data_IF_470951999163
#
_entry.id   IF_470951999163
#
_cell.length_a   1.000
_cell.length_b   1.000
_cell.length_c   1.000
_cell.angle_alpha   90.00
_cell.angle_beta   90.00
_cell.angle_gamma   90.00
#
_symmetry.space_group_name_H-M   'P 1'
#
loop_
_entity.id
_entity.type
_entity.pdbx_description
1 polymer ?
#
# COMPACT_ATOMS: atom_id res chain seq x y z
N UNK A 1 -37.60 47.63 2.41
CA UNK A 1 -36.71 48.09 1.83
C UNK A 1 -35.50 46.72 1.20
N UNK A 2 -34.98 46.31 0.08
CA UNK A 2 -33.93 45.33 -0.28
C UNK A 2 -32.53 46.41 -0.29
N UNK A 3 -31.21 46.00 0.42
CA UNK A 3 -30.39 46.50 0.34
C UNK A 3 -29.91 46.26 -0.91
N UNK A 4 -29.01 47.32 -1.31
CA UNK A 4 -28.49 46.61 -2.98
C UNK A 4 -26.94 46.46 -2.43
N UNK A 5 -26.64 44.96 -2.45
CA UNK A 5 -25.07 44.87 -2.08
C UNK A 5 -24.23 45.10 -3.78
N UNK A 6 -23.22 46.20 -3.67
CA UNK A 6 -22.36 46.67 -5.07
C UNK A 6 -21.04 45.41 -5.33
N UNK A 7 -21.49 45.14 -6.46
CA UNK A 7 -20.40 44.15 -6.83
C UNK A 7 -19.01 45.22 -7.25
N UNK A 8 -17.83 44.84 -6.32
CA UNK A 8 -16.80 45.36 -6.71
C UNK A 8 -16.12 44.46 -7.75
N UNK A 9 -15.36 45.33 -8.45
CA UNK A 9 -14.66 45.25 -9.76
C UNK A 9 -13.18 44.67 -9.36
N UNK A 10 -12.53 43.94 -9.84
CA UNK A 10 -11.38 43.19 -9.45
C UNK A 10 -10.71 43.52 -10.70
N UNK A 11 -9.66 44.59 -10.61
CA UNK A 11 -8.64 44.94 -11.81
C UNK A 11 -7.46 43.84 -11.91
N UNK A 12 -7.69 43.07 -13.45
CA UNK A 12 -6.81 42.22 -13.73
C UNK A 12 -4.96 43.18 -13.57
N UNK A 13 -4.54 42.37 -13.04
CA UNK A 13 -3.16 42.37 -13.28
C UNK A 13 -2.32 42.42 -14.61
N UNK A 14 -1.34 43.63 -14.80
CA UNK A 14 -0.81 43.69 -16.57
C UNK A 14 -0.18 42.74 -16.79
N UNK A 15 -0.69 42.40 -18.06
CA UNK A 15 0.82 41.25 -19.14
C UNK A 15 1.61 41.80 -19.56
N UNK A 16 2.81 41.63 -18.83
CA UNK A 16 4.65 42.26 -19.13
C UNK A 16 4.26 41.48 -20.76
N UNK A 17 5.41 42.08 -21.36
CA UNK A 17 5.12 41.91 -23.02
C UNK A 17 6.78 40.97 -23.18
N UNK A 18 6.38 39.71 -23.97
CA UNK A 18 7.41 39.09 -23.99
C UNK A 18 8.91 39.74 -24.84
N UNK A 19 9.94 39.60 -24.24
CA UNK A 19 10.91 40.05 -24.94
C UNK A 19 10.95 39.97 -26.43
N UNK A 20 11.54 40.38 -27.33
CA UNK A 20 11.93 40.25 -28.61
C UNK A 20 13.32 38.99 -29.07
N UNK A 21 12.62 38.37 -29.78
CA UNK A 21 13.28 36.99 -30.63
C UNK A 21 14.56 37.36 -30.84
N UNK A 22 15.65 36.47 -30.39
CA UNK A 22 16.85 36.89 -31.49
C UNK A 22 17.01 36.23 -32.47
N UNK A 23 18.01 36.94 -33.19
CA UNK A 23 18.19 36.60 -34.65
C UNK A 23 18.72 35.59 -34.63
N UNK A 24 18.64 34.70 -35.75
CA UNK A 24 19.33 33.54 -36.66
C UNK A 24 20.31 34.01 -37.20
N UNK A 25 21.47 33.46 -36.29
CA UNK A 25 22.80 33.31 -36.81
C UNK A 25 22.82 32.10 -37.72
N UNK A 26 23.29 32.45 -39.17
CA UNK A 26 23.32 31.13 -39.78
C UNK A 26 24.67 30.58 -39.52
N UNK A 27 24.77 29.43 -38.85
CA UNK A 27 25.99 28.90 -38.39
C UNK A 27 26.48 28.16 -40.13
N UNK A 28 27.49 28.43 -41.07
CA UNK A 28 28.01 26.93 -41.66
C UNK A 28 27.71 25.33 -41.40
N UNK A 29 26.90 24.72 -41.65
CA UNK A 29 26.68 23.02 -41.58
C UNK A 29 28.06 22.73 -42.13
N UNK A 30 28.95 21.99 -41.02
CA UNK A 30 29.92 21.33 -41.95
C UNK A 30 29.19 20.19 -41.90
N UNK A 31 29.95 19.47 -43.12
CA UNK A 31 29.15 18.22 -43.65
C UNK A 31 29.40 17.10 -42.55
N UNK A 32 28.42 16.05 -42.14
CA UNK A 32 29.02 14.98 -41.35
C UNK A 32 30.00 14.07 -41.68
N UNK A 33 30.96 14.12 -40.62
CA UNK A 33 32.06 13.37 -40.92
C UNK A 33 31.92 11.96 -40.65
N UNK A 34 31.09 11.12 -41.21
CA UNK A 34 31.03 9.65 -41.39
C UNK A 34 32.29 8.86 -40.31
N UNK A 35 31.69 8.33 -39.21
CA UNK A 35 32.95 8.10 -37.97
C UNK A 35 33.24 6.44 -38.52
N UNK A 36 33.05 5.98 -39.54
CA UNK A 36 33.31 4.50 -39.97
C UNK A 36 34.27 4.46 -41.29
N UNK A 37 35.45 5.85 -41.56
CA UNK A 37 36.21 5.84 -43.03
C UNK A 37 37.34 5.93 -41.98
N UNK A 38 37.94 5.68 -41.16
CA UNK A 38 39.28 5.24 -40.44
C UNK A 38 39.37 4.05 -40.47
N UNK A 39 40.29 3.82 -41.21
CA UNK A 39 41.23 2.49 -41.73
C UNK A 39 41.42 1.62 -40.68
N UNK A 40 41.44 0.36 -40.32
CA UNK A 40 41.75 -0.57 -39.69
C UNK A 40 41.06 -1.10 -38.16
N UNK A 41 40.11 -1.29 -37.82
CA UNK A 41 40.10 -2.03 -36.24
C UNK A 41 38.61 -2.39 -36.78
N UNK A 42 37.70 -4.09 -36.41
CA UNK A 42 36.64 -4.25 -36.58
C UNK A 42 35.50 -3.85 -35.76
N UNK A 43 34.98 -2.90 -35.65
CA UNK A 43 33.42 -2.63 -34.97
C UNK A 43 32.97 -3.87 -34.04
N UNK A 44 33.94 -4.35 -33.58
CA UNK A 44 33.25 -5.65 -32.00
C UNK A 44 32.08 -4.58 -31.82
N UNK A 45 31.11 -5.72 -32.20
CA UNK A 45 29.64 -5.16 -31.72
C UNK A 45 29.72 -4.94 -30.20
N UNK A 46 29.31 -4.06 -29.38
CA UNK A 46 29.69 -4.21 -27.79
C UNK A 46 28.22 -5.16 -27.55
N UNK A 47 28.76 -5.90 -26.34
CA UNK A 47 27.66 -7.38 -26.51
C UNK A 47 26.49 -6.54 -25.45
N UNK A 48 25.57 -6.95 -25.95
CA UNK A 48 24.17 -6.25 -25.38
C UNK A 48 24.23 -5.91 -24.54
N UNK A 49 24.35 -4.77 -23.43
CA UNK A 49 24.66 -4.17 -22.23
C UNK A 49 23.23 -5.30 -21.60
N UNK A 50 23.44 -6.21 -20.66
CA UNK A 50 22.37 -7.05 -20.14
C UNK A 50 21.25 -6.04 -19.53
N UNK A 51 20.64 -6.02 -20.35
CA UNK A 51 19.18 -5.54 -19.23
C UNK A 51 19.32 -5.35 -17.76
N UNK A 52 19.41 -4.55 -17.30
CA UNK A 52 19.45 -4.58 -15.82
C UNK A 52 18.31 -5.30 -15.15
N UNK A 53 18.48 -6.61 -15.01
CA UNK A 53 17.73 -7.23 -14.04
C UNK A 53 17.10 -6.53 -13.07
N UNK A 54 15.42 -5.85 -13.40
CA UNK A 54 15.40 -4.76 -12.30
C UNK A 54 15.74 -5.86 -10.59
N UNK A 55 16.04 -4.78 -10.07
CA UNK A 55 16.90 -5.71 -8.70
C UNK A 55 15.31 -5.93 -7.81
N UNK A 56 15.90 -7.73 -7.43
CA UNK A 56 14.78 -8.21 -6.37
C UNK A 56 14.68 -7.58 -4.95
N UNK A 57 15.08 -6.48 -5.01
CA UNK A 57 15.62 -5.80 -3.61
C UNK A 57 14.51 -4.80 -3.06
N UNK A 58 13.04 -5.09 -3.93
CA UNK A 58 12.09 -4.56 -3.02
C UNK A 58 10.54 -5.11 -2.44
N UNK A 59 10.87 -6.38 -2.18
CA UNK A 59 10.24 -7.04 -1.65
C UNK A 59 9.53 -6.63 0.09
N UNK A 60 8.20 -6.26 -0.64
CA UNK A 60 7.07 -6.09 0.77
C UNK A 60 8.24 -7.34 1.39
N UNK A 61 7.61 -8.06 2.90
CA UNK A 61 8.06 -9.30 3.80
C UNK A 61 6.80 -8.88 4.56
N UNK A 62 5.96 -9.79 4.83
CA UNK A 62 4.92 -10.44 5.85
C UNK A 62 4.97 -11.30 6.97
N UNK A 63 5.60 -10.98 8.10
CA UNK A 63 5.94 -11.98 9.10
C UNK A 63 4.84 -11.77 10.60
N UNK A 64 4.38 -13.14 10.85
CA UNK A 64 3.38 -13.19 11.72
C UNK A 64 4.28 -13.91 12.92
N UNK A 65 4.44 -13.18 14.02
CA UNK A 65 4.71 -13.74 14.99
C UNK A 65 3.92 -14.13 16.37
N UNK A 66 3.26 -14.85 16.59
CA UNK A 66 2.83 -15.46 18.09
C UNK A 66 3.78 -15.62 19.58
N UNK A 67 2.95 -14.90 20.43
CA UNK A 67 3.39 -15.38 21.91
C UNK A 67 2.49 -15.31 22.87
N UNK A 68 2.24 -17.05 22.77
CA UNK A 68 0.75 -16.72 23.86
C UNK A 68 -0.07 -16.55 22.99
N UNK A 69 -1.08 -15.79 23.91
CA UNK A 69 -2.67 -15.58 23.26
C UNK A 69 -2.10 -13.89 22.48
N UNK A 70 -1.43 -13.60 22.15
CA UNK A 70 -0.81 -12.32 21.45
C UNK A 70 0.14 -13.03 19.82
N UNK A 71 -1.10 -11.92 19.04
CA UNK A 71 -0.59 -12.42 17.84
C UNK A 71 0.24 -10.81 17.35
N UNK A 72 1.02 -10.86 16.82
CA UNK A 72 1.96 -9.67 15.70
C UNK A 72 2.07 -10.18 14.45
N UNK A 73 1.62 -9.29 13.61
CA UNK A 73 1.51 -9.26 12.17
C UNK A 73 2.18 -8.17 11.82
N UNK A 74 3.58 -7.97 11.03
CA UNK A 74 4.15 -6.94 10.09
C UNK A 74 4.23 -7.09 9.12
N UNK A 75 4.42 -6.05 8.21
CA UNK A 75 4.59 -5.79 6.71
C UNK A 75 5.99 -4.96 7.04
N UNK A 76 6.82 -5.71 6.23
CA UNK A 76 8.19 -4.20 6.20
C UNK A 76 8.51 -4.68 4.52
N UNK A 77 8.91 -2.87 4.60
CA UNK A 77 9.41 -2.63 2.87
C UNK A 77 10.22 -2.29 2.96
N UNK A 78 11.63 -2.16 1.79
CA UNK A 78 12.96 -1.85 2.43
C UNK A 78 13.60 -0.66 1.01
N UNK A 79 13.53 0.15 1.16
CA UNK A 79 14.49 1.19 0.21
C UNK A 79 15.35 1.06 -0.07
N UNK A 80 16.51 1.14 -1.50
CA UNK A 80 17.46 1.62 -1.43
C UNK A 80 17.87 2.60 -2.59
N UNK A 81 18.22 4.08 -1.94
CA UNK A 81 17.99 5.21 -3.22
C UNK A 81 16.68 5.92 -2.98
N UNK A 82 15.66 5.42 -2.96
CA UNK A 82 14.42 5.78 -2.53
C UNK A 82 14.05 7.30 -1.80
N UNK A 83 13.22 8.00 -2.49
CA UNK A 83 12.82 9.10 -1.20
C UNK A 83 11.48 8.77 -0.73
N UNK A 84 11.46 8.96 0.23
CA UNK A 84 10.12 8.33 1.51
C UNK A 84 9.54 9.50 1.70
N UNK A 85 7.94 9.25 1.32
CA UNK A 85 7.13 10.08 1.47
C UNK A 85 6.06 9.80 2.75
N UNK A 86 6.26 10.10 3.86
CA UNK A 86 5.51 10.05 4.99
C UNK A 86 4.07 10.47 5.34
N UNK A 87 2.78 9.64 5.56
CA UNK A 87 2.10 10.20 5.66
C UNK A 87 1.61 10.70 7.38
N UNK A 88 1.06 11.92 7.49
CA UNK A 88 0.87 12.34 8.82
C UNK A 88 -0.35 12.15 9.73
N UNK A 89 -1.47 11.33 8.68
CA UNK A 89 -2.46 10.96 8.79
C UNK A 89 -2.81 9.67 9.48
N UNK A 90 -1.27 8.85 9.36
CA UNK A 90 -1.52 7.06 9.99
C UNK A 90 -1.91 7.27 11.44
N UNK A 91 -2.41 7.71 12.15
CA UNK A 91 -3.26 7.63 13.25
C UNK A 91 -4.65 7.29 13.44
N UNK A 92 -5.04 6.97 12.45
CA UNK A 92 -6.31 6.73 12.48
C UNK A 92 -6.86 5.18 11.09
N UNK A 93 -5.81 4.39 11.42
CA UNK A 93 -6.53 3.08 11.05
C UNK A 93 -7.25 2.09 11.56
N UNK A 94 -7.43 2.77 12.95
CA UNK A 94 -8.76 2.11 13.55
C UNK A 94 -9.34 3.13 14.80
N UNK A 95 -9.80 3.97 14.57
CA UNK A 95 -10.76 4.68 15.85
C UNK A 95 -11.13 3.76 16.82
N UNK A 96 -11.79 3.07 16.34
CA UNK A 96 -12.33 2.44 17.48
C UNK A 96 -12.33 1.24 17.66
N UNK A 97 -10.90 0.07 17.60
CA UNK A 97 -10.23 -0.64 18.07
C UNK A 97 -9.75 -0.80 19.30
N UNK A 98 -10.11 -1.90 20.18
CA UNK A 98 -9.88 -1.67 21.46
C UNK A 98 -8.84 -2.97 21.54
N UNK A 99 -8.67 -4.31 21.05
CA UNK A 99 -7.93 -5.15 21.21
C UNK A 99 -6.64 -5.04 19.93
N UNK A 100 -6.90 -4.36 19.00
CA UNK A 100 -5.66 -4.27 18.28
C UNK A 100 -5.13 -2.61 18.61
N UNK A 101 -3.62 -2.96 18.73
CA UNK A 101 -2.59 -1.80 18.68
C UNK A 101 -2.10 -1.69 17.33
N UNK A 102 -1.51 -1.09 16.52
CA UNK A 102 -0.77 -0.76 15.73
C UNK A 102 0.15 0.39 15.73
N UNK A 103 1.12 0.28 15.07
CA UNK A 103 2.49 0.71 14.54
C UNK A 103 3.10 1.05 13.29
N UNK A 104 4.10 2.24 13.01
CA UNK A 104 4.83 2.71 11.81
C UNK A 104 6.21 2.74 12.61
N UNK A 105 7.09 1.80 12.33
CA UNK A 105 8.31 2.10 12.76
C UNK A 105 9.33 2.60 11.68
N UNK A 106 9.90 3.62 11.42
CA UNK A 106 11.02 4.07 10.15
C UNK A 106 12.33 3.80 10.77
N UNK A 107 12.51 2.77 10.48
CA UNK A 107 14.28 2.58 10.01
C UNK A 107 15.11 3.23 9.58
N UNK A 108 15.90 4.02 10.04
CA UNK A 108 17.57 4.57 8.87
C UNK A 108 18.34 3.86 9.11
N UNK A 109 19.04 3.75 8.29
CA UNK A 109 20.09 3.26 8.07
C UNK A 109 21.12 3.80 8.78
N UNK A 110 21.73 3.11 9.84
CA UNK A 110 22.81 3.52 10.68
C UNK A 110 24.22 3.33 9.82
N UNK A 111 25.49 4.32 9.33
CA UNK A 111 26.42 3.31 9.18
C UNK A 111 26.72 3.17 7.44
N UNK A 112 27.37 2.52 7.11
CA UNK A 112 27.90 2.52 5.43
C UNK A 112 27.12 2.82 4.52
N UNK A 113 25.81 2.34 4.29
CA UNK A 113 24.78 2.22 3.35
C UNK A 113 23.88 3.59 3.92
N UNK A 114 24.30 5.12 3.57
CA UNK A 114 23.14 6.05 4.19
C UNK A 114 21.56 5.96 3.14
N UNK A 115 21.42 5.09 2.16
CA UNK A 115 20.59 5.45 1.18
C UNK A 115 19.67 4.10 1.18
N UNK A 116 19.72 3.24 2.04
CA UNK A 116 18.68 2.37 2.74
C UNK A 116 17.63 2.73 3.91
N UNK A 117 16.61 2.78 3.77
CA UNK A 117 15.36 3.04 4.58
C UNK A 117 14.44 1.99 4.52
N UNK A 118 13.75 1.70 5.88
CA UNK A 118 12.93 0.38 6.20
C UNK A 118 11.72 1.09 6.84
N UNK A 119 10.85 0.64 5.99
CA UNK A 119 9.13 1.02 6.84
C UNK A 119 8.64 -0.07 7.35
N UNK A 120 8.25 -0.22 8.61
CA UNK A 120 7.96 -1.83 9.02
C UNK A 120 6.00 -1.22 10.03
N UNK A 121 5.27 -1.81 9.57
CA UNK A 121 3.80 -1.76 9.72
C UNK A 121 4.14 -2.77 10.84
N UNK A 122 2.86 -2.36 11.57
CA UNK A 122 2.61 -4.04 12.64
C UNK A 122 1.62 -3.72 13.44
N UNK A 123 0.85 -5.32 13.50
CA UNK A 123 -0.24 -4.95 14.69
C UNK A 123 0.19 -5.78 15.39
N UNK A 124 -0.80 -5.60 16.48
CA UNK A 124 -0.44 -6.16 17.50
C UNK A 124 -1.72 -6.69 18.22
N UNK A 125 -2.04 -7.65 19.06
CA UNK A 125 -3.10 -8.21 19.61
C UNK A 125 -3.43 -9.04 20.17
N UNK A 126 -4.69 -9.77 21.05
CA UNK A 126 -5.15 -10.57 21.87
C UNK A 126 -6.06 -11.32 20.66
N UNK A 127 -5.73 -12.60 20.30
CA UNK A 127 -6.51 -13.01 19.21
C UNK A 127 -7.44 -14.27 19.43
N UNK A 128 -9.01 -13.84 18.89
CA UNK A 128 -10.12 -14.84 19.17
C UNK A 128 -9.70 -16.14 19.37
N UNK A 129 -9.76 -17.02 19.82
CA UNK A 129 -9.28 -18.09 20.31
C UNK A 129 -10.43 -19.36 19.16
N UNK A 130 -10.30 -20.46 19.11
CA UNK A 130 -10.40 -21.20 18.00
C UNK A 130 -12.32 -21.60 18.74
N UNK A 131 -12.30 -21.48 19.90
CA UNK A 131 -13.86 -22.00 20.47
C UNK A 131 -14.69 -20.42 20.62
N UNK A 132 -14.47 -19.74 20.59
CA UNK A 132 -14.64 -18.51 20.65
C UNK A 132 -15.51 -18.14 18.71
N UNK A 133 -14.76 -18.53 17.85
CA UNK A 133 -15.44 -18.66 16.72
C UNK A 133 -15.97 -19.98 16.58
N UNK A 134 -15.94 -20.68 17.07
CA UNK A 134 -17.28 -21.56 16.91
C UNK A 134 -18.22 -21.47 17.65
N UNK A 135 -18.20 -20.51 18.80
CA UNK A 135 -19.33 -20.13 19.37
C UNK A 135 -20.24 -19.23 18.65
N UNK A 136 -19.89 -18.62 17.80
CA UNK A 136 -20.11 -17.48 16.89
C UNK A 136 -20.83 -18.23 15.73
N UNK A 137 -20.73 -19.74 15.64
CA UNK A 137 -21.61 -20.50 14.34
C UNK A 137 -22.95 -19.55 14.19
N UNK A 138 -23.09 -20.05 12.71
CA UNK A 138 -24.18 -19.45 12.08
C UNK A 138 -24.72 -18.04 12.52
N UNK A 139 -24.01 -17.20 12.68
CA UNK A 139 -23.84 -15.74 12.82
C UNK A 139 -23.29 -15.08 11.63
N UNK A 140 -23.23 -14.23 11.04
CA UNK A 140 -22.57 -12.96 10.13
C UNK A 140 -22.42 -11.88 10.67
N UNK A 141 -21.46 -11.48 10.55
CA UNK A 141 -20.73 -10.34 11.26
C UNK A 141 -20.16 -9.00 10.10
N UNK A 142 -20.45 -8.11 9.71
CA UNK A 142 -19.46 -6.58 8.87
C UNK A 142 -18.62 -6.19 9.94
N UNK A 143 -17.43 -5.58 9.04
CA UNK A 143 -16.16 -5.80 9.75
C UNK A 143 -16.09 -4.06 8.47
N UNK A 144 -15.77 -2.68 9.21
CA UNK A 144 -14.80 -1.94 8.64
C UNK A 144 -13.97 -1.02 9.36
N UNK A 145 -13.22 -0.74 8.77
CA UNK A 145 -11.99 -0.18 8.73
C UNK A 145 -10.74 0.27 7.90
N UNK A 146 -9.53 0.75 8.72
CA UNK A 146 -8.41 1.02 7.53
C UNK A 146 -7.39 0.13 6.70
N UNK A 147 -7.01 0.89 6.20
CA UNK A 147 -5.72 0.07 5.05
C UNK A 147 -4.38 1.02 5.29
N UNK A 148 -3.21 0.95 6.25
CA UNK A 148 -1.83 1.54 5.97
C UNK A 148 -1.12 0.90 5.21
N UNK A 149 -0.39 1.61 4.46
CA UNK A 149 1.03 0.99 3.47
C UNK A 149 1.75 1.65 2.92
N UNK A 150 2.92 1.64 2.21
CA UNK A 150 3.18 2.14 1.11
C UNK A 150 2.61 1.15 -0.62
N UNK A 151 2.74 2.19 -1.37
CA UNK A 151 3.19 2.59 -3.08
C UNK A 151 4.59 2.57 -2.93
N UNK A 152 5.27 1.42 -4.09
CA UNK A 152 6.61 1.83 -4.35
C UNK A 152 6.49 2.26 -5.55
N UNK A 153 7.42 2.96 -6.47
CA UNK A 153 7.53 3.35 -7.47
C UNK A 153 9.05 3.42 -7.93
N UNK A 154 9.55 3.68 -8.95
CA UNK A 154 10.97 3.79 -9.19
C UNK A 154 11.16 5.51 -8.41
N UNK A 155 12.13 5.28 -7.53
CA UNK A 155 12.89 6.38 -6.92
C UNK A 155 12.10 6.91 -5.73
N UNK A 156 10.56 6.00 -5.61
CA UNK A 156 9.75 6.99 -4.11
C UNK A 156 9.01 5.89 -3.77
N UNK A 157 8.89 5.82 -2.45
CA UNK A 157 7.80 5.56 -1.78
C UNK A 157 7.12 5.67 -0.32
N UNK A 158 5.60 5.76 -1.19
CA UNK A 158 4.97 7.03 -0.76
C UNK A 158 4.12 6.19 -0.17
N UNK A 159 3.61 6.58 1.08
CA UNK A 159 2.37 6.10 2.17
C UNK A 159 1.18 6.68 1.65
N UNK A 160 0.52 5.78 1.80
CA UNK A 160 -1.33 5.78 1.40
C UNK A 160 -2.49 5.04 2.58
N UNK A 161 -3.17 5.89 2.68
CA UNK A 161 -4.35 5.31 3.24
C UNK A 161 -5.20 4.83 2.69
N UNK A 162 -6.22 3.60 3.23
CA UNK A 162 -7.34 3.24 2.80
C UNK A 162 -8.41 2.89 3.54
N UNK A 163 -9.32 2.57 2.78
CA UNK A 163 -10.54 1.89 3.98
C UNK A 163 -10.95 0.70 2.98
N UNK A 164 -11.67 -0.56 4.07
CA UNK A 164 -11.99 -1.73 4.00
C UNK A 164 -13.13 -2.05 4.18
N UNK A 165 -14.35 -2.76 3.98
CA UNK A 165 -15.13 -3.39 4.39
C UNK A 165 -15.10 -4.79 3.79
N UNK A 166 -16.01 -5.98 4.65
CA UNK A 166 -15.95 -7.53 4.88
C UNK A 166 -17.33 -7.45 5.85
N UNK A 167 -17.64 -8.53 5.01
CA UNK A 167 -18.64 -9.77 5.55
C UNK A 167 -18.31 -10.73 5.81
N UNK A 168 -18.28 -11.59 6.80
CA UNK A 168 -17.87 -12.66 7.23
C UNK A 168 -19.27 -13.82 7.97
N UNK A 169 -19.32 -14.80 7.45
CA UNK A 169 -19.94 -15.96 8.09
C UNK A 169 -19.10 -17.16 8.74
N UNK A 170 -19.37 -17.00 10.03
CA UNK A 170 -18.56 -18.19 10.97
C UNK A 170 -19.61 -19.45 11.07
N UNK A 171 -18.84 -20.73 10.77
CA UNK A 171 -19.36 -22.02 11.26
C UNK A 171 -18.48 -22.39 12.50
N UNK A 172 -19.00 -23.79 12.68
CA UNK A 172 -18.81 -24.57 13.95
C UNK A 172 -17.26 -24.79 13.63
N UNK A 173 -16.71 -24.90 12.96
CA UNK A 173 -15.14 -25.79 12.69
C UNK A 173 -14.31 -24.61 11.31
N UNK A 174 -15.11 -23.62 11.11
CA UNK A 174 -15.00 -22.85 10.07
C UNK A 174 -15.33 -21.17 9.92
N UNK A 175 -14.63 -20.26 9.03
CA UNK A 175 -15.52 -19.37 8.46
C UNK A 175 -15.15 -19.13 7.44
N UNK A 176 -15.65 -18.10 6.52
CA UNK A 176 -15.71 -17.17 5.37
C UNK A 176 -15.64 -15.81 5.19
N UNK A 177 -14.68 -14.62 4.33
CA UNK A 177 -15.16 -13.21 4.01
C UNK A 177 -16.18 -13.69 2.80
N UNK A 178 -17.00 -13.80 2.76
CA UNK A 178 -18.44 -13.61 1.54
C UNK A 178 -17.93 -12.29 0.59
N UNK A 179 -17.51 -11.30 1.28
CA UNK A 179 -17.19 -10.34 0.80
C UNK A 179 -16.43 -9.15 1.68
N UNK A 180 -15.44 -9.22 0.67
CA UNK A 180 -14.36 -8.44 0.97
C UNK A 180 -14.38 -7.21 -0.25
N UNK A 181 -14.15 -5.80 0.41
CA UNK A 181 -13.97 -4.82 -0.50
C UNK A 181 -12.79 -3.45 0.14
N UNK A 182 -11.75 -3.19 -0.34
CA UNK A 182 -11.08 -2.26 -0.53
C UNK A 182 -10.64 -1.31 -1.08
N UNK A 183 -10.68 -0.04 -0.45
CA UNK A 183 -9.94 1.09 -1.57
C UNK A 183 -8.50 1.23 -1.00
N UNK A 184 -7.83 1.65 -1.79
CA UNK A 184 -6.56 1.82 -1.72
C UNK A 184 -6.14 2.76 -2.87
N UNK A 185 -5.21 3.63 -3.00
CA UNK A 185 -4.26 4.55 -3.75
C UNK A 185 -5.58 4.84 -4.77
N UNK A 186 -6.68 5.14 -4.71
CA UNK A 186 -7.64 5.39 -5.84
C UNK A 186 -8.35 4.45 -6.46
N UNK A 187 -8.01 2.77 -6.12
CA UNK A 187 -8.77 2.22 -6.47
C UNK A 187 -9.62 1.18 -5.61
N UNK A 188 -10.58 0.21 -6.01
CA UNK A 188 -11.49 -0.50 -5.50
C UNK A 188 -11.08 -2.32 -5.73
N UNK A 189 -10.42 -2.79 -4.73
CA UNK A 189 -10.35 -4.26 -4.56
C UNK A 189 -11.54 -4.85 -4.50
N UNK A 190 -12.26 -6.24 -5.17
CA UNK A 190 -13.12 -6.57 -4.33
C UNK A 190 -13.06 -8.13 -4.85
N UNK A 191 -13.59 -8.95 -3.70
CA UNK A 191 -12.76 -10.08 -3.97
C UNK A 191 -13.83 -11.41 -2.23
N UNK A 192 -13.44 -12.12 -2.69
CA UNK A 192 -13.94 -12.66 -0.93
C UNK A 192 -12.39 -14.01 -0.64
N UNK A 193 -13.04 -14.60 0.85
CA UNK A 193 -12.06 -15.81 0.67
C UNK A 193 -12.51 -17.27 0.55
N UNK A 194 -11.24 -17.85 -0.01
CA UNK A 194 -11.90 -19.54 0.69
C UNK A 194 -12.41 -19.59 2.10
N UNK A 195 -13.21 -21.09 1.77
CA UNK A 195 -13.43 -21.32 3.82
C UNK A 195 -12.20 -21.46 4.31
N UNK A 196 -11.89 -20.67 5.77
CA UNK A 196 -11.16 -20.97 6.54
C UNK A 196 -11.07 -21.76 7.94
N UNK A 197 -10.35 -22.45 8.35
CA UNK A 197 -10.33 -23.16 9.48
C UNK A 197 -10.38 -22.41 10.91
N UNK A 198 -11.20 -22.32 11.71
CA UNK A 198 -11.15 -21.60 12.60
C UNK A 198 -10.13 -21.07 13.73
N UNK A 199 -9.14 -22.22 13.66
CA UNK A 199 -7.97 -21.78 13.85
C UNK A 199 -6.30 -21.44 13.56
N UNK A 200 -6.74 -21.02 11.53
CA UNK A 200 -6.07 -20.64 10.65
C UNK A 200 -6.23 -18.88 10.33
N UNK A 201 -5.15 -18.58 9.93
CA UNK A 201 -5.34 -16.98 9.45
C UNK A 201 -6.04 -17.07 7.73
N UNK A 202 -7.17 -16.26 7.67
CA UNK A 202 -7.88 -16.11 6.50
C UNK A 202 -6.77 -15.58 5.41
N UNK A 203 -7.42 -15.76 4.59
CA UNK A 203 -6.36 -15.68 3.13
C UNK A 203 -7.66 -14.65 2.03
N UNK A 204 -7.86 -13.67 1.87
CA UNK A 204 -8.79 -12.88 0.48
C UNK A 204 -8.19 -12.17 0.06
N UNK A 205 -8.72 -12.64 -1.27
CA UNK A 205 -7.89 -11.90 -2.64
C UNK A 205 -8.88 -11.21 -3.61
N UNK A 206 -8.72 -9.62 -3.33
CA UNK A 206 -9.42 -8.97 -4.41
C UNK A 206 -8.67 -8.42 -5.57
N UNK A 207 -9.51 -8.17 -6.76
CA UNK A 207 -9.02 -7.57 -7.80
C UNK A 207 -9.28 -6.06 -8.24
N UNK A 208 -8.94 -5.65 -9.22
CA UNK A 208 -9.00 -3.43 -9.40
C UNK A 208 -7.95 -3.95 -11.17
N UNK A 209 -9.07 -3.86 -12.02
CA UNK A 209 -8.21 -4.13 -13.57
C UNK A 209 -6.74 -5.58 -13.34
N UNK A 210 -5.78 -4.75 -13.95
CA UNK A 210 -4.60 -5.59 -13.41
C UNK A 210 -4.23 -5.90 -12.32
N UNK A 211 -4.57 -5.42 -11.45
CA UNK A 211 -4.06 -5.00 -10.16
C UNK A 211 -4.75 -6.05 -9.20
N UNK A 212 -3.97 -6.87 -8.00
CA UNK A 212 -4.34 -7.97 -7.28
C UNK A 212 -3.57 -7.50 -6.20
N UNK A 213 -4.67 -7.13 -5.21
CA UNK A 213 -4.65 -6.73 -3.72
C UNK A 213 -5.03 -8.84 -3.34
N UNK A 214 -3.88 -9.18 -2.20
CA UNK A 214 -3.96 -10.59 -1.31
C UNK A 214 -3.85 -9.82 0.05
N UNK A 215 -4.76 -10.49 0.80
CA UNK A 215 -4.68 -9.96 2.21
C UNK A 215 -4.65 -11.54 3.19
N UNK A 216 -3.97 -10.74 4.35
CA UNK A 216 -3.71 -12.39 5.06
C UNK A 216 -4.28 -11.54 6.62
N UNK A 217 -4.85 -12.35 7.69
CA UNK A 217 -5.05 -12.03 8.74
C UNK A 217 -6.17 -12.76 9.76
N UNK A 218 -6.07 -12.36 11.02
CA UNK A 218 -7.05 -13.13 11.80
C UNK A 218 -8.27 -12.25 12.58
N UNK A 219 -8.74 -12.72 13.41
CA UNK A 219 -9.62 -11.88 14.55
C UNK A 219 -9.05 -11.62 15.61
N UNK A 220 -9.14 -10.52 16.46
CA UNK A 220 -8.58 -10.30 17.85
C UNK A 220 -9.78 -9.62 18.45
N UNK A 221 -9.72 -10.13 20.36
CA UNK A 221 -10.50 -9.82 21.37
C UNK A 221 -11.54 -10.76 21.87
N UNK A 222 -12.16 -10.47 22.89
CA UNK A 222 -12.86 -11.62 23.26
C UNK A 222 -13.96 -11.43 23.18
N UNK A 223 -14.59 -12.35 22.61
CA UNK A 223 -15.92 -11.57 22.06
C UNK A 223 -17.06 -12.13 23.43
N UNK A 224 -18.13 -11.47 23.55
CA UNK A 224 -19.27 -12.41 24.24
C UNK A 224 -19.71 -13.68 23.75
N UNK A 225 -20.39 -14.28 25.13
CA UNK A 225 -20.26 -15.50 24.02
C UNK A 225 -21.51 -15.66 23.09
N UNK A 226 -21.34 -16.22 22.47
CA UNK A 226 -21.52 -16.62 20.89
C UNK A 226 -21.74 -15.29 20.16
N UNK A 227 -21.19 -14.11 20.35
CA UNK A 227 -21.14 -13.20 19.77
C UNK A 227 -19.89 -13.23 18.57
N UNK A 228 -20.05 -12.53 17.31
CA UNK A 228 -18.74 -12.78 16.84
C UNK A 228 -17.55 -11.98 16.99
N UNK A 229 -16.07 -12.11 16.70
CA UNK A 229 -14.61 -11.52 17.18
C UNK A 229 -15.42 -9.84 16.91
N UNK A 230 -14.95 -8.76 18.20
CA UNK A 230 -14.83 -7.30 17.86
C UNK A 230 -14.24 -6.54 16.85
N UNK A 231 -12.99 -7.29 16.21
CA UNK A 231 -11.94 -6.79 15.87
C UNK A 231 -11.36 -7.66 14.77
N UNK A 232 -10.85 -7.45 13.77
CA UNK A 232 -10.20 -8.15 12.43
C UNK A 232 -8.90 -7.69 11.70
N UNK A 233 -7.94 -7.44 12.00
CA UNK A 233 -6.68 -7.23 11.21
C UNK A 233 -5.71 -8.27 10.50
N UNK A 234 -4.78 -7.46 9.70
CA UNK A 234 -3.74 -8.40 8.92
C UNK A 234 -3.09 -7.64 8.52
N UNK A 235 -2.26 -8.32 7.69
CA UNK A 235 -1.55 -7.23 6.12
C UNK A 235 -1.93 -7.81 4.87
N UNK A 236 -1.95 -6.47 4.04
CA UNK A 236 -2.12 -7.23 2.53
C UNK A 236 -0.72 -6.74 1.76
N UNK A 237 -0.75 -6.92 0.75
CA UNK A 237 0.58 -6.62 -0.50
C UNK A 237 -0.57 -6.54 -2.12
N UNK A 238 -0.10 -5.67 -3.13
CA UNK A 238 -1.31 -5.64 -4.38
C UNK A 238 0.06 -5.48 -5.27
N UNK A 239 -0.18 -5.83 -6.24
CA UNK A 239 0.77 -6.30 -7.27
C UNK A 239 -0.03 -6.47 -8.64
N UNK A 240 1.23 -6.38 -9.57
CA UNK A 240 0.50 -6.22 -11.24
C UNK A 240 0.35 -4.89 -11.36
N UNK A 241 1.12 -5.16 -13.47
CA UNK A 241 0.68 -3.76 -13.94
C UNK A 241 1.78 -2.51 -13.54
N UNK A 242 2.92 -2.95 -12.74
CA UNK A 242 4.14 -2.39 -12.52
C UNK A 242 3.79 -1.95 -11.68
N UNK A 243 2.61 -2.78 -10.61
CA UNK A 243 2.34 -1.73 -9.36
C UNK A 243 3.08 -2.85 -8.11
N UNK A 244 3.60 -1.91 -7.06
CA UNK A 244 3.69 -2.62 -5.62
C UNK A 244 3.52 -1.74 -4.58
N UNK A 245 2.65 -2.99 -4.14
CA UNK A 245 2.07 -1.72 -2.90
C UNK A 245 2.13 -2.80 -1.25
N UNK A 246 2.41 -2.37 -0.22
CA UNK A 246 1.93 -3.46 0.98
C UNK A 246 1.76 -2.70 2.10
N UNK A 247 1.14 -3.53 3.43
CA UNK A 247 0.89 -2.74 4.26
C UNK A 247 0.44 -3.62 5.34
N UNK A 248 -0.57 -2.96 6.13
CA UNK A 248 -1.47 -3.60 7.07
C UNK A 248 -3.23 -3.02 7.37
N UNK A 249 -4.19 -3.63 7.29
CA UNK A 249 -5.32 -3.00 7.59
C UNK A 249 -5.85 -3.49 8.88
N UNK A 250 -6.42 -3.07 9.76
CA UNK A 250 -7.31 -3.05 11.04
C UNK A 250 -8.92 -2.67 10.98
N UNK A 251 -9.55 -3.19 11.29
CA UNK A 251 -10.70 -2.50 11.68
C UNK A 251 -12.19 -3.19 12.55
N UNK A 252 -12.91 -3.05 12.91
CA UNK A 252 -13.69 -3.48 14.24
C UNK A 252 -15.16 -3.85 13.26
N UNK A 253 -16.30 -4.90 14.06
CA UNK A 253 -17.58 -5.18 13.76
C UNK A 253 -18.41 -3.90 14.37
N UNK A 254 -19.36 -3.39 13.39
CA UNK A 254 -20.16 -2.60 13.55
C UNK A 254 -21.82 -3.73 13.49
#
# INVERSE_FOLDING_TARGET
>A
DPVKEKCGGGEEPPVEPCPPACDDEEGEEDPPVDPCKLDHGGCEEDPPVPSRSRSKRDRSMAMIYREGSRLRISSTVTTEGAMLVLSSDYRHLCRVCSYLEWHRDVLWPTGRKPDMASIRYWLSGVSTTQAELAAAASKTAQYSGGLFGNVSTVGHITEKLGHFDAKVRFGVSHYQIQHFSAEFDGRNYRGNSAITPNNALFSATGSSGERQMNTQGYFFGNPARGAPPPEIGGHFQITGGGYDAGGVFAGARH
#
